data_IF_911639450230
#
_entry.id   IF_911639450230
#
_cell.length_a   1.000
_cell.length_b   1.000
_cell.length_c   1.000
_cell.angle_alpha   90.00
_cell.angle_beta   90.00
_cell.angle_gamma   90.00
#
_symmetry.space_group_name_H-M   'P 1'
#
loop_
_entity.id
_entity.type
_entity.pdbx_description
1 polymer ?
#
# COMPACT_ATOMS: atom_id res chain seq x y z
N UNK A 1 -55.00 -20.92 18.81
CA UNK A 1 -53.58 -19.86 18.93
C UNK A 1 -52.56 -20.49 17.94
N UNK A 2 -52.10 -19.75 17.78
CA UNK A 2 -50.71 -19.61 16.37
C UNK A 2 -50.71 -18.73 15.45
N UNK A 3 -50.50 -17.33 16.11
CA UNK A 3 -49.95 -16.45 15.03
C UNK A 3 -49.01 -16.65 14.14
N UNK A 4 -49.36 -17.19 12.91
CA UNK A 4 -47.64 -16.89 11.95
C UNK A 4 -47.86 -15.22 12.26
N UNK A 5 -46.94 -15.06 12.13
CA UNK A 5 -45.66 -13.88 11.98
C UNK A 5 -45.69 -13.74 10.67
N UNK A 6 -45.97 -11.85 10.26
CA UNK A 6 -45.40 -11.30 8.84
C UNK A 6 -44.44 -11.40 8.89
N UNK A 7 -43.84 -12.08 7.75
CA UNK A 7 -42.51 -11.38 6.99
C UNK A 7 -42.13 -10.68 6.00
N UNK A 8 -43.09 -9.62 6.10
CA UNK A 8 -43.25 -9.03 4.88
C UNK A 8 -42.12 -7.85 4.95
N UNK A 9 -41.55 -7.12 5.61
CA UNK A 9 -40.80 -6.03 5.97
C UNK A 9 -39.75 -6.13 5.01
N UNK A 10 -38.59 -7.21 4.54
CA UNK A 10 -37.58 -6.65 4.18
C UNK A 10 -37.89 -7.56 2.34
N UNK A 11 -38.84 -7.04 1.87
CA UNK A 11 -39.06 -7.56 0.59
C UNK A 11 -38.59 -6.21 -0.72
N UNK A 12 -39.49 -5.66 0.19
CA UNK A 12 -39.43 -4.27 -0.69
C UNK A 12 -37.91 -3.03 -0.34
N UNK A 13 -37.08 -3.23 0.49
CA UNK A 13 -36.12 -2.88 0.34
C UNK A 13 -35.07 -2.93 -0.73
N UNK A 14 -35.05 -4.23 -1.38
CA UNK A 14 -34.01 -4.77 -2.36
C UNK A 14 -34.67 -4.66 -3.58
N UNK A 15 -36.03 -4.55 -3.93
CA UNK A 15 -36.63 -4.14 -5.03
C UNK A 15 -37.03 -3.46 -5.79
N UNK A 16 -35.64 -2.35 -5.87
CA UNK A 16 -35.61 -1.48 -7.18
C UNK A 16 -34.69 -1.99 -8.30
N UNK A 17 -35.38 -1.42 -9.33
CA UNK A 17 -34.98 -2.37 -11.27
C UNK A 17 -33.61 -1.63 -11.71
N UNK A 18 -32.60 -2.39 -11.97
CA UNK A 18 -31.86 -2.51 -12.97
C UNK A 18 -31.58 -0.83 -13.22
N UNK A 19 -29.83 -0.72 -13.04
CA UNK A 19 -28.81 -0.09 -13.97
C UNK A 19 -27.47 -1.07 -13.90
N UNK A 20 -27.63 -1.85 -15.15
CA UNK A 20 -26.52 -2.74 -16.19
C UNK A 20 -25.50 -1.67 -16.23
N UNK A 21 -24.49 -1.35 -15.58
CA UNK A 21 -22.99 -1.14 -16.21
C UNK A 21 -21.91 -1.05 -14.84
N UNK A 22 -20.85 -1.40 -15.35
CA UNK A 22 -19.56 -1.63 -14.54
C UNK A 22 -19.59 -2.97 -13.76
N UNK A 23 -18.91 -4.55 -14.47
CA UNK A 23 -19.05 -5.01 -13.45
C UNK A 23 -18.04 -4.51 -12.48
N UNK A 24 -18.41 -4.68 -10.89
CA UNK A 24 -17.79 -4.00 -10.20
C UNK A 24 -16.60 -4.94 -9.48
N UNK A 25 -15.67 -5.02 -10.44
CA UNK A 25 -14.53 -5.98 -9.82
C UNK A 25 -14.06 -6.12 -8.58
N UNK A 26 -14.19 -7.20 -7.80
CA UNK A 26 -14.16 -7.22 -6.43
C UNK A 26 -12.35 -6.79 -6.51
N UNK A 27 -11.87 -5.94 -6.75
CA UNK A 27 -10.53 -5.73 -6.79
C UNK A 27 -10.11 -4.11 -6.56
N UNK A 28 -9.14 -3.76 -5.88
CA UNK A 28 -8.57 -2.98 -5.04
C UNK A 28 -8.37 -1.89 -6.14
N UNK A 29 -8.82 -0.80 -6.52
CA UNK A 29 -8.42 0.84 -7.59
C UNK A 29 -6.97 0.38 -8.17
N UNK A 30 -6.87 0.18 -9.39
CA UNK A 30 -5.47 -0.64 -9.70
C UNK A 30 -4.60 1.12 -9.56
N UNK A 31 -5.12 1.99 -9.62
CA UNK A 31 -4.69 3.39 -9.63
C UNK A 31 -3.84 3.41 -7.82
N UNK A 32 -4.74 2.95 -7.25
CA UNK A 32 -4.42 3.14 -5.67
C UNK A 32 -3.58 2.39 -5.36
N UNK A 33 -3.42 0.81 -6.05
CA UNK A 33 -2.24 -0.30 -5.87
C UNK A 33 -1.04 0.60 -6.56
N UNK A 34 -1.01 1.05 -7.55
CA UNK A 34 -0.04 1.31 -8.37
C UNK A 34 0.71 2.64 -7.31
N UNK A 35 -0.31 3.69 -7.11
CA UNK A 35 0.49 4.79 -6.19
C UNK A 35 1.24 4.64 -4.83
N UNK A 36 0.30 3.00 -4.17
CA UNK A 36 0.85 2.59 -2.86
C UNK A 36 2.15 1.81 -3.39
N UNK A 37 2.15 1.19 -4.44
CA UNK A 37 3.82 0.68 -4.81
C UNK A 37 5.04 1.62 -5.06
N UNK A 38 4.38 2.43 -5.79
CA UNK A 38 5.35 3.58 -5.97
C UNK A 38 6.16 4.09 -4.77
N UNK A 39 5.31 4.05 -3.94
CA UNK A 39 4.87 5.46 -2.59
C UNK A 39 6.51 4.10 -1.85
N UNK A 40 5.66 2.55 -1.74
CA UNK A 40 6.99 1.65 -1.20
C UNK A 40 8.19 1.38 -2.10
N UNK A 41 8.49 1.33 -3.18
CA UNK A 41 9.73 1.65 -3.73
C UNK A 41 10.70 2.35 -3.23
N UNK A 42 9.93 3.99 -3.18
CA UNK A 42 10.52 5.10 -2.58
C UNK A 42 10.69 4.84 -1.17
N UNK A 43 10.00 4.07 -0.35
CA UNK A 43 10.47 3.58 1.42
C UNK A 43 11.90 2.61 1.27
N UNK A 44 11.58 1.65 0.79
CA UNK A 44 12.53 0.54 0.03
C UNK A 44 13.50 1.21 0.17
N UNK A 45 13.83 2.39 -1.11
CA UNK A 45 15.58 2.88 -1.50
C UNK A 45 15.35 3.70 -0.15
N UNK A 46 14.54 4.72 0.16
CA UNK A 46 15.35 5.75 1.19
C UNK A 46 16.17 5.02 2.45
N UNK A 47 15.37 3.41 3.08
CA UNK A 47 15.73 3.23 4.13
C UNK A 47 17.42 2.16 4.20
N UNK A 48 17.45 1.96 2.40
CA UNK A 48 18.87 1.44 1.92
C UNK A 48 19.97 2.44 1.53
N UNK A 49 19.29 3.44 1.71
CA UNK A 49 20.36 4.97 1.41
C UNK A 49 20.31 6.08 2.55
N UNK A 50 19.39 6.02 3.71
CA UNK A 50 19.71 6.51 4.41
C UNK A 50 19.94 6.44 6.05
N UNK A 51 20.76 7.24 7.19
CA UNK A 51 20.16 6.72 8.41
C UNK A 51 18.83 6.85 8.75
N UNK A 52 18.30 6.40 9.33
CA UNK A 52 17.12 6.09 10.14
C UNK A 52 16.81 5.85 11.31
N UNK A 53 15.42 6.54 12.06
CA UNK A 53 15.86 6.75 13.45
C UNK A 53 14.56 5.72 13.86
N UNK A 54 15.05 4.89 14.97
CA UNK A 54 14.21 3.58 14.87
C UNK A 54 14.62 3.45 16.88
N UNK A 55 13.62 3.83 17.00
CA UNK A 55 13.58 3.91 19.01
C UNK A 55 14.23 4.29 19.59
N UNK A 56 14.83 5.48 19.05
CA UNK A 56 15.78 6.62 20.10
C UNK A 56 17.09 6.24 19.42
N UNK A 57 17.38 5.33 18.55
CA UNK A 57 18.58 5.31 18.32
C UNK A 57 18.48 5.46 16.40
N UNK A 58 19.62 6.02 16.26
CA UNK A 58 19.79 6.18 14.66
C UNK A 58 20.43 5.02 14.49
N UNK A 59 19.93 4.42 13.33
CA UNK A 59 20.51 3.42 12.91
C UNK A 59 21.11 3.58 11.53
N UNK A 60 22.02 2.89 10.91
CA UNK A 60 22.92 3.47 9.46
C UNK A 60 21.83 3.11 8.48
N UNK A 61 22.62 2.40 6.96
CA UNK A 61 21.88 1.57 6.60
C UNK A 61 20.60 0.48 6.86
N UNK A 62 19.74 0.22 6.96
CA UNK A 62 19.34 -1.03 7.01
C UNK A 62 19.64 -2.38 6.21
N UNK A 63 19.84 -3.22 6.75
CA UNK A 63 19.87 -4.33 6.21
C UNK A 63 18.66 -4.84 5.33
N UNK A 64 18.85 -5.81 4.21
CA UNK A 64 17.18 -6.31 3.29
C UNK A 64 16.17 -6.73 4.31
N UNK A 65 16.65 -7.75 4.88
CA UNK A 65 15.40 -8.48 6.10
C UNK A 65 14.78 -6.77 6.51
N UNK A 66 15.81 -6.20 7.65
CA UNK A 66 15.19 -5.03 8.22
C UNK A 66 14.33 -3.95 7.41
N UNK A 67 14.24 -4.03 6.32
CA UNK A 67 14.07 -2.75 5.20
C UNK A 67 12.74 -3.69 5.27
N UNK A 68 12.34 -5.08 4.65
CA UNK A 68 11.25 -5.95 4.47
C UNK A 68 9.98 -5.51 5.39
N UNK A 69 10.45 -6.19 6.83
CA UNK A 69 9.80 -6.02 8.00
C UNK A 69 9.37 -5.05 8.86
N UNK A 70 10.08 -3.49 8.31
CA UNK A 70 9.61 -2.06 8.48
C UNK A 70 8.47 -1.84 6.99
N UNK A 71 8.16 -2.28 5.88
CA UNK A 71 7.61 -1.94 4.76
C UNK A 71 5.96 -2.60 5.32
N UNK A 72 6.31 -3.85 5.44
CA UNK A 72 5.35 -5.13 5.97
C UNK A 72 4.48 -4.09 6.81
N UNK A 73 4.95 -3.44 8.17
CA UNK A 73 4.49 -2.65 8.73
C UNK A 73 3.93 -1.96 8.93
N UNK A 74 4.48 -0.85 7.82
CA UNK A 74 3.80 0.63 7.38
C UNK A 74 2.42 0.29 6.17
N UNK A 75 3.14 -1.03 5.12
CA UNK A 75 1.74 -0.76 4.27
C UNK A 75 0.81 -2.02 4.48
N UNK A 76 1.23 -2.94 5.59
CA UNK A 76 0.48 -3.96 5.80
C UNK A 76 0.24 -5.03 4.60
N UNK A 77 1.67 -5.45 3.50
CA UNK A 77 1.73 -6.34 2.98
C UNK A 77 2.71 -6.88 3.63
N UNK A 78 2.04 -9.07 3.22
CA UNK A 78 3.58 -9.87 3.47
C UNK A 78 4.47 -9.25 2.76
N UNK A 79 6.08 -9.55 3.73
CA UNK A 79 7.23 -9.06 3.79
C UNK A 79 8.06 -10.73 2.78
N UNK A 80 7.76 -11.26 3.02
CA UNK A 80 8.25 -13.10 2.55
C UNK A 80 7.72 -12.99 1.11
N UNK A 81 7.09 -12.77 0.27
CA UNK A 81 6.25 -12.36 -1.17
C UNK A 81 6.07 -11.66 -1.53
N UNK A 82 4.83 -11.02 -1.41
CA UNK A 82 4.14 -9.43 -1.96
C UNK A 82 5.54 -8.60 -1.98
N UNK A 83 6.17 -8.04 -1.28
CA UNK A 83 6.97 -7.02 -0.86
C UNK A 83 8.00 -6.88 -1.99
N UNK A 84 8.66 -8.43 -2.33
CA UNK A 84 9.61 -8.80 -3.26
C UNK A 84 9.40 -8.87 -4.73
N UNK A 85 8.30 -9.52 -4.92
CA UNK A 85 7.57 -8.79 -6.26
C UNK A 85 7.07 -7.56 -6.97
N UNK A 86 6.52 -6.45 -5.67
CA UNK A 86 6.40 -5.35 -5.74
C UNK A 86 7.93 -4.74 -6.27
N UNK A 87 9.04 -5.63 -5.32
CA UNK A 87 10.11 -4.57 -5.89
C UNK A 87 10.66 -5.20 -7.44
N UNK A 88 10.18 -6.32 -7.77
CA UNK A 88 10.77 -6.97 -8.72
C UNK A 88 9.78 -6.45 -10.12
N UNK A 89 8.68 -6.05 -9.96
CA UNK A 89 7.78 -5.32 -10.51
C UNK A 89 7.99 -3.90 -10.85
N UNK A 90 8.77 -3.10 -9.64
CA UNK A 90 8.74 -1.68 -10.06
C UNK A 90 10.14 -1.73 -10.28
N UNK A 91 11.37 -2.11 -10.82
CA UNK A 91 12.10 -2.44 -10.78
C UNK A 91 12.93 -1.09 -12.03
N UNK A 92 12.26 -1.11 -12.84
CA UNK A 92 12.85 0.43 -13.38
C UNK A 92 12.86 1.56 -12.84
N UNK A 93 11.92 2.05 -11.29
CA UNK A 93 11.71 2.81 -10.98
C UNK A 93 12.95 3.06 -9.45
N UNK A 94 12.49 1.62 -9.13
CA UNK A 94 14.36 1.52 -8.30
C UNK A 94 15.65 2.50 -9.23
N UNK A 95 15.66 1.69 -10.36
CA UNK A 95 16.75 1.96 -11.26
C UNK A 95 17.31 3.34 -11.91
N UNK A 96 15.94 3.94 -11.93
CA UNK A 96 15.90 5.56 -12.12
C UNK A 96 16.40 6.47 -10.56
N UNK A 97 15.88 5.52 -9.75
CA UNK A 97 16.13 6.45 -8.03
C UNK A 97 17.78 6.08 -7.90
N UNK A 98 18.34 4.96 -8.52
CA UNK A 98 19.95 4.96 -8.04
C UNK A 98 20.30 5.15 -8.97
N UNK A 99 20.14 5.94 -10.80
CA UNK A 99 20.69 6.87 -10.99
C UNK A 99 20.78 8.25 -10.49
N UNK A 100 19.64 8.73 -10.15
CA UNK A 100 19.22 10.16 -9.93
C UNK A 100 19.28 10.17 -8.34
N UNK A 101 19.62 9.43 -7.50
CA UNK A 101 20.20 9.30 -5.94
C UNK A 101 20.01 10.43 -5.46
N UNK A 102 18.34 10.78 -5.26
CA UNK A 102 17.57 11.51 -4.74
C UNK A 102 17.83 12.01 -3.39
N UNK A 103 17.88 13.20 -2.78
CA UNK A 103 18.26 13.38 -1.38
C UNK A 103 16.59 13.67 -0.71
N UNK A 104 17.01 13.95 0.59
CA UNK A 104 15.66 13.89 1.42
C UNK A 104 14.54 14.09 1.38
N UNK A 105 14.83 15.61 0.91
CA UNK A 105 13.65 16.59 0.31
C UNK A 105 13.32 16.57 -0.97
N UNK A 106 13.33 15.51 -1.62
CA UNK A 106 12.49 14.56 -2.64
C UNK A 106 11.45 14.19 -2.04
N UNK A 107 11.23 13.12 -1.35
CA UNK A 107 10.89 12.75 -0.82
C UNK A 107 9.89 13.17 0.67
N UNK A 108 10.54 13.99 1.43
CA UNK A 108 9.60 14.96 1.68
C UNK A 108 8.34 15.97 0.78
N UNK A 109 8.89 16.54 0.24
CA UNK A 109 8.24 17.42 -1.13
C UNK A 109 7.44 16.52 -2.04
N UNK A 110 7.60 15.08 -1.80
CA UNK A 110 6.51 13.78 -3.14
C UNK A 110 6.13 13.43 -1.90
N UNK A 111 6.15 13.23 -0.36
CA UNK A 111 5.10 12.69 0.67
C UNK A 111 4.90 13.23 1.47
N UNK A 112 4.55 14.82 1.79
CA UNK A 112 4.92 15.20 3.01
C UNK A 112 4.33 14.81 4.30
N UNK A 113 3.09 13.31 3.90
CA UNK A 113 2.04 12.70 5.16
C UNK A 113 3.38 12.15 5.61
N UNK A 114 4.37 11.48 5.12
CA UNK A 114 5.25 10.49 5.67
C UNK A 114 6.56 10.98 6.31
N UNK A 115 7.05 10.13 7.45
CA UNK A 115 8.05 10.31 8.40
C UNK A 115 9.48 10.04 7.55
N UNK A 116 10.89 11.11 6.65
CA UNK A 116 11.70 10.65 6.33
C UNK A 116 12.66 10.48 7.22
#
# INVERSE_FOLDING_TARGET
MGARGSLSLFRDVFTDTEKTTAEQSKGRSKELVDKRNECLIHRYWYYGNFPVKLDNKVEGKLSYPSILNILQEEFFINSEHTIPQIIDECYDQLTELRAHKPGKDYFRKKYPHLVW
#
